data_IF_785117409340
#
_entry.id   IF_785117409340
#
_cell.length_a   1.000
_cell.length_b   1.000
_cell.length_c   1.000
_cell.angle_alpha   90.00
_cell.angle_beta   90.00
_cell.angle_gamma   90.00
#
_symmetry.space_group_name_H-M   'P 1'
#
loop_
_entity.id
_entity.type
_entity.pdbx_description
1 polymer ?
#
# COMPACT_ATOMS: atom_id res chain seq x y z
N UNK A 1 -15.77 13.49 -15.46
CA UNK A 1 -14.31 13.44 -16.10
C UNK A 1 -13.17 13.28 -14.94
N UNK A 2 -12.95 11.73 -14.79
CA UNK A 2 -12.13 11.04 -14.20
C UNK A 2 -10.76 11.62 -14.37
N UNK A 3 -9.92 12.13 -13.29
CA UNK A 3 -8.99 12.82 -13.39
C UNK A 3 -7.78 11.64 -12.56
N UNK A 4 -7.01 11.18 -13.57
CA UNK A 4 -5.65 10.10 -13.00
C UNK A 4 -4.57 11.24 -11.87
N UNK A 5 -4.82 10.57 -11.04
CA UNK A 5 -3.96 10.63 -9.18
C UNK A 5 -3.25 10.34 -9.33
N UNK A 6 -2.04 10.73 -9.12
CA UNK A 6 -0.85 9.95 -8.39
C UNK A 6 -0.44 9.93 -7.45
N UNK A 7 -0.51 9.07 -6.62
CA UNK A 7 -0.57 9.37 -4.88
C UNK A 7 0.31 8.62 -4.56
N UNK A 8 1.01 8.95 -3.80
CA UNK A 8 2.16 8.57 -2.64
C UNK A 8 2.41 7.32 -2.00
N UNK A 9 2.43 6.08 -1.80
CA UNK A 9 2.38 4.89 -0.81
C UNK A 9 3.70 4.55 -0.78
N UNK A 10 4.06 3.62 0.53
CA UNK A 10 4.84 2.98 1.04
C UNK A 10 5.20 1.44 0.71
N UNK A 11 5.58 1.11 -0.49
CA UNK A 11 5.11 -0.53 -0.52
C UNK A 11 6.22 -0.76 0.06
N UNK A 12 6.32 -2.41 0.76
CA UNK A 12 6.52 -2.92 1.02
C UNK A 12 7.24 -4.57 0.45
N UNK A 13 8.64 -4.13 0.48
CA UNK A 13 9.12 -5.32 -0.66
C UNK A 13 9.63 -6.56 -0.16
N UNK A 14 10.14 -7.59 -0.62
CA UNK A 14 10.09 -8.76 -0.34
C UNK A 14 11.46 -9.18 -1.20
N UNK A 15 12.85 -9.34 -0.65
CA UNK A 15 13.28 -9.60 -1.73
C UNK A 15 14.57 -10.73 -0.93
N UNK A 16 14.70 -11.22 -1.42
CA UNK A 16 16.15 -12.69 -0.38
C UNK A 16 15.74 -12.99 0.78
N UNK A 17 14.71 -13.13 0.96
CA UNK A 17 13.94 -12.92 2.41
C UNK A 17 14.30 -11.86 3.03
N UNK A 18 14.36 -11.01 2.87
CA UNK A 18 14.35 -9.66 3.46
C UNK A 18 13.84 -8.93 3.17
N UNK A 19 12.81 -8.17 4.11
CA UNK A 19 11.95 -6.93 4.23
C UNK A 19 12.03 -5.79 3.55
N UNK A 20 12.21 -5.09 2.98
CA UNK A 20 12.55 -3.67 2.88
C UNK A 20 11.21 -2.71 2.60
N UNK A 21 11.16 -1.42 3.00
CA UNK A 21 10.19 -0.45 2.70
C UNK A 21 10.65 0.87 1.22
N UNK A 22 10.10 0.95 0.40
CA UNK A 22 10.39 1.58 -0.43
C UNK A 22 8.94 2.64 -0.88
N UNK A 23 9.11 4.06 -0.83
CA UNK A 23 8.55 4.80 -1.50
C UNK A 23 8.13 5.08 -2.90
N UNK A 24 6.63 4.77 -3.39
CA UNK A 24 6.09 4.69 -4.60
C UNK A 24 5.05 5.65 -4.90
N UNK A 25 4.80 6.12 -6.48
CA UNK A 25 3.91 6.85 -6.70
C UNK A 25 3.14 6.11 -8.18
N UNK A 26 1.92 6.19 -7.51
CA UNK A 26 0.90 4.99 -8.60
C UNK A 26 0.25 5.94 -8.74
N UNK A 27 -0.70 5.91 -9.74
CA UNK A 27 -1.60 6.33 -10.61
C UNK A 27 -2.71 5.71 -10.18
N UNK A 28 -3.68 6.28 -9.47
CA UNK A 28 -4.85 5.88 -8.37
C UNK A 28 -6.27 4.69 -9.62
N UNK A 29 -6.10 5.48 -10.57
CA UNK A 29 -6.51 5.26 -12.23
C UNK A 29 -6.30 3.96 -12.48
N UNK A 30 -5.00 3.19 -12.52
CA UNK A 30 -4.34 1.87 -12.47
C UNK A 30 -5.21 1.22 -11.06
N UNK A 31 -5.55 1.38 -10.36
CA UNK A 31 -6.13 -0.03 -8.99
C UNK A 31 -7.26 -0.43 -9.20
N UNK A 32 -7.31 -1.36 -9.74
CA UNK A 32 -7.93 -2.45 -10.13
C UNK A 32 -8.81 -3.00 -8.37
N UNK A 33 -8.07 -3.44 -8.11
CA UNK A 33 -8.60 -3.67 -6.80
C UNK A 33 -8.08 -3.70 -5.23
N UNK A 34 -8.43 -3.53 -3.77
CA UNK A 34 -7.92 -3.10 -3.15
C UNK A 34 -8.13 -3.98 -1.59
N UNK A 35 -7.59 -4.41 -0.74
CA UNK A 35 -8.19 -5.35 0.00
C UNK A 35 -6.97 -5.45 1.20
N UNK A 36 -7.47 -5.29 2.58
CA UNK A 36 -6.53 -5.34 3.73
C UNK A 36 -5.21 -6.83 3.47
N UNK A 37 -4.38 -6.37 4.07
CA UNK A 37 -3.28 -7.49 4.07
C UNK A 37 -3.11 -8.29 5.70
N UNK A 38 -3.63 -9.23 5.62
CA UNK A 38 -3.56 -9.74 6.85
C UNK A 38 -1.76 -10.50 7.14
N UNK A 39 -1.56 -10.93 5.99
CA UNK A 39 0.14 -11.85 6.06
C UNK A 39 0.71 -10.77 6.22
N UNK A 40 0.44 -9.74 5.60
CA UNK A 40 1.50 -8.66 6.48
C UNK A 40 1.49 -8.16 7.34
N UNK A 41 0.65 -7.93 7.80
CA UNK A 41 0.36 -7.61 9.70
C UNK A 41 0.68 -8.60 10.29
N UNK A 42 0.45 -9.96 9.85
CA UNK A 42 1.27 -11.28 10.64
C UNK A 42 2.97 -10.99 10.66
N UNK A 43 3.34 -10.74 9.59
CA UNK A 43 4.97 -10.56 9.29
C UNK A 43 5.43 -9.50 9.99
N UNK A 44 4.57 -8.13 10.22
CA UNK A 44 5.06 -7.52 11.39
C UNK A 44 4.77 -7.47 12.53
N UNK A 45 3.79 -8.38 12.84
CA UNK A 45 3.74 -8.63 14.38
C UNK A 45 4.38 -9.52 14.75
N UNK A 46 5.16 -10.10 14.05
CA UNK A 46 6.43 -11.22 13.84
C UNK A 46 7.98 -10.94 14.06
N UNK A 47 7.86 -9.75 13.87
CA UNK A 47 8.75 -8.07 14.20
C UNK A 47 10.03 -8.57 12.63
N UNK A 48 9.61 -9.27 11.48
CA UNK A 48 9.99 -9.41 10.46
C UNK A 48 10.45 -8.39 9.42
N UNK A 49 9.30 -7.29 9.82
CA UNK A 49 9.57 -6.01 9.12
C UNK A 49 10.14 -4.97 9.60
N UNK A 50 11.07 -3.92 9.05
CA UNK A 50 11.82 -2.61 9.41
C UNK A 50 11.34 -2.13 10.79
N UNK A 51 12.04 -1.63 11.74
CA UNK A 51 11.85 -1.17 12.71
C UNK A 51 11.12 0.39 12.56
N UNK A 52 10.46 1.00 13.16
CA UNK A 52 10.23 2.41 13.19
C UNK A 52 8.77 2.22 13.27
N UNK A 53 8.29 0.98 12.43
CA UNK A 53 6.73 1.11 12.33
C UNK A 53 5.82 1.11 13.43
N UNK A 54 4.21 1.73 13.43
CA UNK A 54 3.73 1.63 14.76
C UNK A 54 3.00 0.30 15.10
N UNK A 55 3.31 -0.11 16.05
CA UNK A 55 3.01 -1.51 16.05
C UNK A 55 1.35 -2.13 15.62
N UNK A 56 0.57 -0.76 15.90
CA UNK A 56 -0.83 -2.16 14.88
C UNK A 56 -0.71 -0.92 13.49
N UNK A 57 0.63 -1.40 12.78
CA UNK A 57 -0.15 -0.86 11.63
C UNK A 57 -0.74 -1.63 10.55
N UNK A 58 -1.54 -1.14 9.58
CA UNK A 58 -2.08 -1.51 9.03
C UNK A 58 -1.57 -1.64 7.53
N UNK A 59 -2.02 -3.02 6.48
CA UNK A 59 -1.13 -2.61 5.44
C UNK A 59 -2.66 -3.29 4.42
N UNK A 60 -2.67 -3.19 3.27
CA UNK A 60 -3.05 -3.19 1.83
C UNK A 60 -3.31 -3.85 0.71
N UNK A 61 -3.06 -4.75 0.23
CA UNK A 61 -3.00 -5.68 -1.10
C UNK A 61 -3.78 -4.78 -1.77
N UNK A 62 -2.87 -4.02 -3.30
CA UNK A 62 -3.36 -3.47 -4.30
C UNK A 62 -3.12 -4.16 -5.46
N UNK A 63 -4.33 -4.69 -6.37
CA UNK A 63 -3.81 -5.40 -7.84
C UNK A 63 -4.07 -4.51 -8.47
N UNK A 64 -2.96 -3.93 -9.86
CA UNK A 64 -2.75 -2.94 -10.66
C UNK A 64 -2.98 -3.37 -12.09
N UNK A 65 -3.64 -2.76 -12.58
CA UNK A 65 -3.92 -2.85 -14.09
C UNK A 65 -2.97 -3.69 -14.97
N UNK A 66 -1.98 -3.71 -14.77
CA UNK A 66 -0.62 -4.43 -15.46
C UNK A 66 -0.68 -5.52 -14.97
N UNK A 67 -1.34 -6.38 -13.90
CA UNK A 67 -1.52 -7.35 -13.58
C UNK A 67 -0.70 -7.61 -11.82
N UNK A 68 -0.17 -6.32 -11.60
CA UNK A 68 1.09 -6.38 -10.61
C UNK A 68 0.08 -6.36 -9.15
N UNK A 69 0.88 -7.09 -8.20
CA UNK A 69 -0.10 -7.03 -6.86
C UNK A 69 0.79 -6.92 -6.04
N UNK A 70 0.61 -5.52 -5.46
CA UNK A 70 1.58 -4.93 -4.49
C UNK A 70 0.97 -4.96 -2.97
N UNK A 71 2.22 -5.03 -2.05
CA UNK A 71 1.46 -4.56 -0.63
C UNK A 71 2.16 -3.24 -0.35
N UNK A 72 1.44 -2.38 0.53
CA UNK A 72 1.61 -1.14 0.89
C UNK A 72 1.70 -1.06 2.58
N UNK A 73 2.21 0.24 2.73
CA UNK A 73 1.76 0.64 4.48
C UNK A 73 0.62 1.11 4.31
N UNK A 74 -0.63 1.02 5.33
CA UNK A 74 -1.83 1.58 5.68
C UNK A 74 -2.90 1.13 5.13
N UNK A 75 -3.94 1.30 6.00
CA UNK A 75 -5.26 0.32 5.94
C UNK A 75 -5.97 0.71 4.23
N UNK A 76 -7.13 0.03 3.66
CA UNK A 76 -7.77 0.33 2.70
C UNK A 76 -8.43 1.65 2.65
N UNK A 77 -9.01 1.75 3.80
CA UNK A 77 -9.81 2.87 4.05
C UNK A 77 -8.67 4.25 3.73
N UNK A 78 -7.47 4.37 4.27
CA UNK A 78 -6.33 5.16 4.06
C UNK A 78 -6.14 5.35 2.58
N UNK A 79 -5.70 4.52 2.08
CA UNK A 79 -5.40 4.57 0.86
C UNK A 79 -6.31 5.04 0.05
N UNK A 80 -7.54 4.66 0.60
CA UNK A 80 -9.16 5.15 -0.85
C UNK A 80 -8.71 6.55 -0.08
N UNK A 81 -8.95 7.67 1.03
CA UNK A 81 -9.05 8.28 1.32
C UNK A 81 -7.76 9.20 0.65
N UNK A 82 -6.76 8.71 -0.12
CA UNK A 82 -5.37 9.81 -1.01
C UNK A 82 -6.15 9.79 -1.97
N UNK A 83 -6.84 8.59 -2.50
CA UNK A 83 -7.50 9.16 -3.97
C UNK A 83 -8.63 10.27 -3.73
N UNK A 84 -9.45 10.13 -2.53
CA UNK A 84 -10.75 11.00 -2.56
C UNK A 84 -10.05 12.30 -2.23
N UNK A 85 -9.06 12.71 -1.77
CA UNK A 85 -8.83 14.12 -1.69
C UNK A 85 -8.54 14.68 -2.92
N UNK A 86 -8.62 14.22 -4.00
CA UNK A 86 -7.96 14.98 -5.20
C UNK A 86 -9.55 15.79 -5.49
N UNK A 87 -10.77 14.86 -5.13
CA UNK A 87 -12.04 15.41 -5.58
C UNK A 87 -12.18 17.09 -5.19
N UNK A 88 -11.80 17.18 -4.26
CA UNK A 88 -12.10 18.62 -3.19
C UNK A 88 -10.75 19.74 -3.12
N UNK A 89 -9.65 19.03 -3.62
CA UNK A 89 -8.35 19.67 -3.92
C UNK A 89 -8.21 20.39 -5.30
#
# INVERSE_FOLDING_TARGET
>A
MLKNKMINVVQVVCEHQQISLREIVINSAHIISMVGDPEMAAKHASGKLPAGLHEAQEFSRIKLANGDTISVIGSPNLIKDKTKNLLFG
#
